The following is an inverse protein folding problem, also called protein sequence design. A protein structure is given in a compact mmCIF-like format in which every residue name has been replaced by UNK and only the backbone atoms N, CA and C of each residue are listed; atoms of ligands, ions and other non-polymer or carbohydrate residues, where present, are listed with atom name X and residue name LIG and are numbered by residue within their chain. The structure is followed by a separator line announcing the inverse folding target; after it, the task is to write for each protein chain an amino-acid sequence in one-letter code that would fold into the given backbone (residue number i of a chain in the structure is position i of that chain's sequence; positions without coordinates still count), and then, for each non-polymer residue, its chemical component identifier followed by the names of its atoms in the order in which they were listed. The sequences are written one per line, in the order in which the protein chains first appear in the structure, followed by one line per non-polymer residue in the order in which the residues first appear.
data_IF_071874977909
#
_entry.id   IF_071874977909
#
_cell.length_a   1.000
_cell.length_b   1.000
_cell.length_c   1.000
_cell.angle_alpha   90.00
_cell.angle_beta   90.00
_cell.angle_gamma   90.00
#
_symmetry.space_group_name_H-M   'P 1'
#
loop_
_entity.id
_entity.type
_entity.pdbx_description
1 polymer ?
#
# COMPACT_ATOMS: atom_id res chain seq x y z
N UNK A 1 7.75 18.19 52.71
CA UNK A 1 8.83 17.78 51.54
C UNK A 1 7.98 16.51 50.82
N UNK A 2 7.53 15.76 51.41
CA UNK A 2 6.68 14.49 50.67
C UNK A 2 5.65 14.37 50.02
N UNK A 3 4.79 15.36 50.24
CA UNK A 3 3.32 16.01 49.65
C UNK A 3 4.04 16.30 48.44
N UNK A 4 4.98 17.35 47.97
CA UNK A 4 5.53 18.12 47.52
C UNK A 4 5.74 17.77 45.84
N UNK A 5 6.85 16.33 46.75
CA UNK A 5 7.36 15.42 45.94
C UNK A 5 6.25 14.29 45.48
N UNK A 6 4.86 13.50 45.65
CA UNK A 6 3.99 13.48 45.02
C UNK A 6 3.33 13.99 44.17
N UNK A 7 2.96 15.22 44.22
CA UNK A 7 2.35 15.59 43.64
C UNK A 7 3.18 16.60 42.51
N UNK A 8 4.54 16.80 42.59
CA UNK A 8 5.22 16.75 41.24
C UNK A 8 5.34 15.98 40.12
N UNK A 9 5.43 14.77 40.90
CA UNK A 9 5.58 13.44 40.29
C UNK A 9 4.13 12.97 39.67
N UNK A 10 3.21 12.98 40.28
CA UNK A 10 1.61 13.28 39.60
C UNK A 10 1.20 14.57 38.38
N UNK A 11 1.84 15.40 38.54
CA UNK A 11 2.13 16.57 37.66
C UNK A 11 3.07 15.95 36.19
N UNK A 12 4.30 15.42 36.60
CA UNK A 12 5.08 14.67 35.15
C UNK A 12 4.38 13.78 34.97
N UNK A 13 3.75 12.62 35.16
CA UNK A 13 3.11 11.63 35.30
C UNK A 13 1.72 12.19 33.99
N UNK A 14 0.65 12.77 34.73
CA UNK A 14 0.20 13.70 33.18
C UNK A 14 0.64 14.67 32.33
N UNK A 15 1.77 14.78 32.33
CA UNK A 15 2.18 15.38 30.91
C UNK A 15 3.16 15.09 30.50
N UNK A 16 3.23 13.42 30.59
CA UNK A 16 4.50 12.19 30.32
C UNK A 16 3.53 11.65 29.55
N UNK A 17 2.33 11.41 30.35
CA UNK A 17 1.91 10.22 30.00
C UNK A 17 1.23 10.06 28.57
N UNK A 18 0.22 11.35 28.00
CA UNK A 18 -0.53 11.72 26.66
C UNK A 18 1.34 11.74 25.47
N UNK A 19 2.28 12.27 25.81
CA UNK A 19 3.13 12.04 25.30
C UNK A 19 3.91 10.95 24.89
N UNK A 20 4.11 9.96 25.52
CA UNK A 20 4.43 8.31 25.45
C UNK A 20 3.66 8.07 24.82
N UNK A 21 2.23 7.93 25.15
CA UNK A 21 1.13 7.42 24.66
C UNK A 21 1.08 7.58 22.99
N UNK A 22 1.55 8.76 22.61
CA UNK A 22 1.63 9.60 21.38
C UNK A 22 2.81 8.93 20.61
N UNK A 23 3.49 8.36 20.66
CA UNK A 23 4.63 7.07 20.01
C UNK A 23 4.01 6.56 18.54
N UNK A 24 3.74 6.92 17.66
CA UNK A 24 4.13 6.20 16.56
C UNK A 24 4.20 4.79 16.63
N UNK A 25 3.69 3.75 16.47
CA UNK A 25 3.81 2.39 16.86
C UNK A 25 4.27 1.61 15.03
N UNK A 26 5.73 1.21 15.66
CA UNK A 26 6.60 0.34 15.04
C UNK A 26 6.10 -0.10 13.82
N UNK A 27 4.48 -0.64 13.73
CA UNK A 27 4.24 -0.57 12.13
C UNK A 27 4.00 0.76 11.30
N UNK A 28 3.77 2.07 12.23
CA UNK A 28 2.75 2.87 11.36
C UNK A 28 4.21 3.24 10.79
N UNK A 29 5.52 3.58 11.52
CA UNK A 29 6.66 3.82 11.37
C UNK A 29 7.10 2.94 9.64
N UNK A 30 6.59 1.75 9.99
CA UNK A 30 7.18 1.06 8.41
C UNK A 30 6.21 1.25 7.32
N UNK A 31 5.06 1.47 7.95
CA UNK A 31 3.86 2.27 6.70
C UNK A 31 4.60 3.78 5.94
N UNK A 32 4.54 4.42 6.78
CA UNK A 32 5.52 5.40 6.80
C UNK A 32 6.42 5.54 5.23
N UNK A 33 7.25 4.80 6.07
CA UNK A 33 8.66 4.73 4.95
C UNK A 33 7.68 3.67 3.76
N UNK A 34 7.32 2.75 3.75
CA UNK A 34 7.25 2.61 2.66
C UNK A 34 6.32 3.25 1.60
N UNK A 35 5.43 4.05 1.79
CA UNK A 35 4.34 5.05 1.40
C UNK A 35 5.52 5.61 0.94
N UNK A 36 6.56 6.96 1.29
CA UNK A 36 7.48 7.89 1.26
C UNK A 36 8.32 7.21 0.04
N UNK A 37 8.68 5.85 -0.12
CA UNK A 37 9.53 5.15 -0.76
C UNK A 37 8.90 5.45 -2.10
N UNK A 38 7.71 4.50 -2.32
CA UNK A 38 6.51 5.40 -3.43
C UNK A 38 6.29 6.30 -3.82
N UNK A 39 5.98 7.12 -3.34
CA UNK A 39 5.89 8.52 -3.41
C UNK A 39 7.10 8.95 -4.50
N UNK A 40 8.71 8.76 -4.16
CA UNK A 40 9.84 8.62 -4.65
C UNK A 40 10.24 8.04 -5.35
N UNK A 41 9.71 6.74 -5.72
CA UNK A 41 9.79 5.96 -7.03
C UNK A 41 8.68 6.58 -7.87
N UNK A 42 7.96 7.43 -8.13
CA UNK A 42 6.91 8.00 -9.04
C UNK A 42 5.71 7.39 -8.72
N UNK A 43 5.23 6.70 -7.71
CA UNK A 43 3.87 5.91 -7.45
C UNK A 43 3.06 6.70 -6.72
N UNK A 44 1.41 6.89 -6.66
CA UNK A 44 0.82 7.59 -5.97
C UNK A 44 0.71 6.24 -5.16
N UNK A 45 0.40 6.77 -3.59
CA UNK A 45 -0.55 5.66 -2.73
C UNK A 45 -1.79 5.96 -2.02
N UNK A 46 -3.06 5.37 -2.75
CA UNK A 46 -4.35 5.43 -2.13
C UNK A 46 -4.58 4.64 -0.80
N UNK A 47 -5.27 5.27 0.31
CA UNK A 47 -5.42 4.14 1.59
C UNK A 47 -6.77 4.06 0.98
N UNK A 48 -7.83 2.74 1.24
CA UNK A 48 -8.73 3.00 0.75
C UNK A 48 -9.43 3.08 2.26
N UNK A 49 -10.40 4.13 2.50
CA UNK A 49 -10.80 4.48 3.86
C UNK A 49 -12.18 3.66 3.89
N UNK A 50 -11.77 2.08 4.15
CA UNK A 50 -12.96 1.49 4.62
C UNK A 50 -13.27 0.44 5.95
N UNK A 51 -13.90 -0.11 6.29
CA UNK A 51 -14.39 -0.40 7.58
C UNK A 51 -13.47 -0.80 8.24
N UNK A 52 -12.22 -1.19 7.69
CA UNK A 52 -11.11 -1.48 8.54
C UNK A 52 -9.29 -0.37 7.66
N UNK A 53 -9.48 0.28 7.82
CA UNK A 53 -8.27 1.49 7.57
C UNK A 53 -7.15 0.84 7.73
N UNK A 54 -6.48 0.70 6.49
CA UNK A 54 -5.21 0.01 6.76
C UNK A 54 -4.16 -1.35 6.61
N UNK A 55 -5.93 -1.83 6.19
CA UNK A 55 -5.10 -3.32 5.79
C UNK A 55 -4.72 -3.64 4.20
N UNK A 56 -5.14 -2.36 3.38
CA UNK A 56 -4.45 -2.72 1.93
C UNK A 56 -4.47 -1.47 1.60
N UNK A 57 -3.65 -1.02 0.64
CA UNK A 57 -3.34 0.10 -0.15
C UNK A 57 -3.32 0.01 -1.35
N UNK A 58 -3.70 0.71 -2.82
CA UNK A 58 -3.47 1.48 -4.19
C UNK A 58 -2.19 1.45 -4.13
N UNK A 59 -1.40 0.92 -4.74
CA UNK A 59 -0.01 1.69 -5.05
C UNK A 59 -0.46 1.98 -6.60
N UNK A 60 -0.15 2.95 -7.07
CA UNK A 60 -0.70 3.91 -9.07
C UNK A 60 0.52 4.36 -9.35
N UNK A 61 0.54 3.84 -10.27
CA UNK A 61 1.65 4.30 -11.28
C UNK A 61 0.69 4.90 -12.57
N UNK A 62 1.39 6.36 -12.52
CA UNK A 62 0.11 6.78 -12.98
C UNK A 62 0.32 6.66 -14.50
N UNK A 63 -0.59 6.84 -15.46
CA UNK A 63 -0.78 7.01 -16.83
C UNK A 63 0.51 7.75 -17.34
N UNK A 64 1.63 8.32 -18.49
CA UNK A 64 2.17 9.47 -18.75
C UNK A 64 1.28 10.04 -19.97
N UNK A 65 1.01 10.67 -20.41
CA UNK A 65 0.90 11.95 -21.41
C UNK A 65 0.11 11.61 -22.93
N UNK A 66 1.72 10.99 -23.13
CA UNK A 66 1.62 10.44 -24.52
C UNK A 66 1.21 8.62 -24.41
N UNK A 67 0.49 7.91 -23.26
CA UNK A 67 0.04 6.94 -23.12
C UNK A 67 -1.61 6.60 -23.58
N UNK A 68 -1.91 7.67 -23.13
CA UNK A 68 -3.04 8.25 -22.22
C UNK A 68 -4.38 7.70 -23.81
N UNK A 69 -3.42 8.15 -24.82
CA UNK A 69 -4.51 7.73 -26.13
C UNK A 69 -4.50 5.55 -26.32
N UNK A 70 -3.74 5.35 -26.24
CA UNK A 70 -2.96 3.80 -26.52
C UNK A 70 -3.80 3.04 -25.10
N UNK A 71 -4.67 3.69 -24.69
CA UNK A 71 -4.24 2.81 -22.69
C UNK A 71 -6.25 3.36 -22.69
N UNK A 72 -6.76 4.35 -23.59
CA UNK A 72 -8.28 4.92 -23.53
C UNK A 72 -9.11 3.76 -23.66
N UNK A 73 -10.02 3.10 -22.41
CA UNK A 73 -10.65 2.15 -22.52
C UNK A 73 -10.20 0.70 -21.82
N UNK A 74 -8.86 0.70 -21.83
CA UNK A 74 -8.08 -0.35 -21.57
C UNK A 74 -9.18 -0.75 -19.89
N UNK A 75 -9.65 -2.00 -19.61
CA UNK A 75 -9.97 -2.52 -18.58
C UNK A 75 -9.07 -3.56 -18.70
N UNK A 76 -8.49 -3.74 -17.43
CA UNK A 76 -7.86 -4.61 -16.64
C UNK A 76 -8.04 -4.82 -14.85
N UNK A 77 -8.29 -5.72 -14.92
CA UNK A 77 -9.02 -6.27 -13.48
C UNK A 77 -8.31 -7.95 -12.81
N UNK A 78 -7.49 -7.81 -12.43
CA UNK A 78 -6.63 -9.52 -12.06
C UNK A 78 -6.92 -9.42 -10.27
N UNK A 79 -7.29 -10.40 -10.05
CA UNK A 79 -7.15 -10.77 -8.96
C UNK A 79 -6.55 -12.56 -8.39
N UNK A 80 -5.38 -12.03 -7.57
CA UNK A 80 -5.17 -13.19 -6.87
C UNK A 80 -6.30 -13.97 -5.66
N UNK A 81 -6.58 -14.90 -6.28
CA UNK A 81 -7.51 -16.12 -5.39
C UNK A 81 -6.98 -16.52 -3.83
N UNK A 82 -7.59 -17.14 -2.98
CA UNK A 82 -6.71 -17.84 -1.58
C UNK A 82 -5.50 -18.65 -1.99
N UNK A 83 -5.81 -19.67 -3.35
CA UNK A 83 -4.78 -20.56 -3.34
C UNK A 83 -3.55 -20.08 -4.06
N UNK A 84 -4.01 -18.44 -4.52
CA UNK A 84 -2.52 -17.56 -4.56
C UNK A 84 -2.60 -17.38 -6.77
N UNK A 85 -3.29 -18.29 -7.01
CA UNK A 85 -3.55 -18.03 -8.60
C UNK A 85 -3.86 -16.56 -9.00
N UNK A 86 -3.70 -16.46 -9.77
CA UNK A 86 -4.37 -15.11 -10.31
C UNK A 86 -5.26 -15.48 -11.71
N UNK A 87 -6.48 -14.62 -11.61
CA UNK A 87 -7.88 -14.71 -12.61
C UNK A 87 -8.02 -13.45 -12.89
N UNK A 88 -8.75 -13.30 -14.31
CA UNK A 88 -9.20 -11.97 -14.81
C UNK A 88 -10.39 -12.28 -14.18
N UNK A 89 -10.46 -11.41 -13.83
CA UNK A 89 -12.04 -10.98 -12.97
C UNK A 89 -13.42 -11.15 -13.66
N UNK A 90 -13.09 -10.91 -15.07
CA UNK A 90 -14.25 -10.58 -16.48
C UNK A 90 -14.21 -11.84 -17.27
N UNK A 91 -13.21 -12.58 -17.14
CA UNK A 91 -13.23 -13.26 -17.54
C UNK A 91 -12.86 -15.24 -17.00
N UNK A 92 -12.92 -14.71 -15.72
CA UNK A 92 -11.98 -16.11 -14.84
C UNK A 92 -11.49 -17.08 -15.62
N UNK A 93 -10.38 -16.36 -16.40
CA UNK A 93 -9.26 -16.98 -16.75
C UNK A 93 -8.10 -16.70 -16.31
N UNK A 94 -7.05 -17.86 -16.22
CA UNK A 94 -6.09 -17.07 -15.91
C UNK A 94 -5.15 -16.64 -16.69
N UNK A 95 -3.95 -15.36 -16.33
CA UNK A 95 -3.66 -14.06 -17.18
C UNK A 95 -2.58 -14.92 -18.13
N UNK A 96 -2.15 -14.91 -19.26
CA UNK A 96 -1.14 -14.96 -20.01
C UNK A 96 -0.40 -14.04 -20.75
N UNK A 97 0.49 -14.54 -20.97
CA UNK A 97 1.50 -13.00 -22.16
C UNK A 97 2.31 -12.77 -20.84
N UNK A 98 2.64 -11.07 -20.99
CA UNK A 98 3.38 -10.39 -20.84
C UNK A 98 2.52 -9.86 -19.26
N UNK A 99 0.89 -10.42 -19.19
CA UNK A 99 -0.19 -10.88 -18.04
C UNK A 99 0.14 -11.20 -16.81
N UNK A 100 0.91 -12.41 -17.12
CA UNK A 100 1.28 -13.50 -16.70
C UNK A 100 2.77 -13.15 -16.03
N UNK A 101 3.68 -12.64 -17.04
CA UNK A 101 5.18 -11.97 -16.21
C UNK A 101 4.52 -10.37 -15.40
N UNK A 102 3.81 -10.40 -15.58
CA UNK A 102 3.71 -9.21 -15.06
C UNK A 102 3.04 -9.49 -13.08
N UNK A 103 2.03 -10.82 -13.23
CA UNK A 103 1.53 -11.55 -11.94
C UNK A 103 2.60 -11.98 -11.04
N UNK A 104 3.43 -12.39 -11.76
CA UNK A 104 4.85 -13.29 -11.04
C UNK A 104 5.81 -12.30 -10.71
N UNK A 105 6.02 -11.43 -11.31
CA UNK A 105 6.69 -9.90 -10.87
C UNK A 105 6.36 -9.45 -9.52
N UNK A 106 5.25 -9.60 -9.31
CA UNK A 106 4.53 -8.65 -8.26
C UNK A 106 4.77 -9.67 -6.79
N UNK A 107 4.90 -8.93 -5.75
CA UNK A 107 5.34 -9.17 -4.04
C UNK A 107 3.92 -10.06 -4.18
N UNK A 108 4.55 -11.27 -2.99
CA UNK A 108 3.35 -12.21 -2.60
C UNK A 108 1.82 -11.33 -1.47
N UNK A 109 2.31 -10.12 -1.39
CA UNK A 109 1.20 -9.44 -0.28
C UNK A 109 0.27 -8.46 -1.69
N UNK A 110 0.45 -8.35 -2.86
CA UNK A 110 -0.41 -7.91 -4.13
C UNK A 110 -1.35 -8.97 -3.64
N UNK A 111 -3.06 -8.63 -4.19
CA UNK A 111 -4.23 -9.18 -4.11
C UNK A 111 -4.91 -8.95 -5.51
N UNK A 112 -4.18 -7.62 -5.97
CA UNK A 112 -5.22 -7.60 -7.20
C UNK A 112 -4.59 -6.15 -7.94
N UNK A 113 -4.92 -6.61 -9.25
CA UNK A 113 -3.80 -5.21 -10.29
C UNK A 113 -5.52 -5.07 -11.27
N UNK A 114 -4.95 -3.69 -11.34
CA UNK A 114 -6.13 -3.17 -11.95
C UNK A 114 -6.33 -1.69 -12.51
N UNK A 115 -6.66 -1.82 -13.97
CA UNK A 115 -6.24 -0.27 -14.62
C UNK A 115 -7.51 0.30 -14.01
N UNK A 116 -7.27 1.83 -13.96
CA UNK A 116 -8.28 2.93 -12.98
C UNK A 116 -8.23 4.19 -14.14
N UNK A 117 -8.87 5.43 -13.52
CA UNK A 117 -8.27 6.65 -14.61
C UNK A 117 -7.19 7.40 -14.59
N UNK A 118 -6.22 7.01 -13.43
CA UNK A 118 -5.39 7.75 -13.03
C UNK A 118 -3.84 7.19 -13.55
N UNK A 119 -4.14 5.89 -13.88
CA UNK A 119 -3.04 4.93 -14.14
C UNK A 119 -3.35 3.41 -13.82
N UNK A 120 -2.13 2.23 -13.71
CA UNK A 120 -2.23 0.99 -13.13
C UNK A 120 -1.63 1.02 -11.83
N UNK A 121 -3.07 0.68 -11.11
CA UNK A 121 -2.64 -0.11 -9.52
C UNK A 121 -2.54 -1.31 -9.27
N UNK A 122 -1.94 -1.59 -8.18
CA UNK A 122 -1.34 -2.39 -7.58
C UNK A 122 -2.25 -2.26 -5.97
N UNK A 123 -3.50 -3.63 -5.81
CA UNK A 123 -3.36 -3.73 -4.39
C UNK A 123 -2.71 -4.35 -3.54
N UNK A 124 -2.02 -3.85 -2.74
CA UNK A 124 -1.14 -4.10 -1.51
C UNK A 124 -1.62 -4.08 0.24
N UNK A 125 -1.18 -5.06 0.04
CA UNK A 125 -0.98 -5.02 1.95
C UNK A 125 0.00 -4.47 2.75
N UNK A 126 0.78 -3.90 2.04
CA UNK A 126 1.81 -3.13 2.69
C UNK A 126 2.39 -4.00 3.91
N UNK A 127 2.48 -5.53 3.87
CA UNK A 127 3.33 -6.51 4.31
C UNK A 127 4.56 -6.91 3.91
N UNK A 128 5.75 -6.35 3.91
CA UNK A 128 6.64 -6.06 3.05
C UNK A 128 7.72 -5.30 3.11
N UNK A 129 8.79 -4.87 2.43
CA UNK A 129 9.91 -4.52 2.72
C UNK A 129 10.08 -3.16 1.06
N UNK A 130 11.35 -2.40 1.32
CA UNK A 130 11.26 -1.21 0.75
C UNK A 130 12.02 -1.56 -0.99
N UNK A 131 12.57 -2.99 -1.44
CA UNK A 131 12.32 -3.21 -2.53
C UNK A 131 11.06 -4.46 -2.99
N UNK A 132 10.00 -4.63 -2.49
CA UNK A 132 8.97 -4.75 -2.69
C UNK A 132 8.11 -3.68 -3.49
N UNK A 133 8.42 -2.65 -2.96
CA UNK A 133 7.63 -0.97 -3.59
C UNK A 133 8.20 -0.72 -4.90
N UNK A 134 9.78 -0.95 -4.73
CA UNK A 134 10.58 -1.14 -6.69
C UNK A 134 9.93 -2.42 -7.43
N UNK A 135 9.85 -3.44 -6.92
CA UNK A 135 9.55 -4.54 -7.80
C UNK A 135 7.57 -4.18 -8.37
N UNK A 136 6.55 -3.58 -7.16
CA UNK A 136 5.32 -3.11 -7.79
C UNK A 136 5.48 -2.19 -8.36
N UNK A 137 6.78 -0.67 -8.31
CA UNK A 137 6.51 -0.46 -9.72
C UNK A 137 7.06 -0.61 -11.13
N UNK A 138 8.18 -1.67 -11.13
CA UNK A 138 8.49 -2.30 -12.16
C UNK A 138 7.86 -3.43 -12.88
N UNK A 139 6.91 -3.88 -12.27
CA UNK A 139 5.94 -4.68 -12.77
C UNK A 139 4.79 -3.65 -13.50
N UNK A 140 4.09 -2.56 -12.90
CA UNK A 140 3.21 -1.40 -13.24
C UNK A 140 3.56 -1.11 -14.58
#
# INVERSE_FOLDING_TARGET
MKAFLLVAALAMLFVLGPVLAMRPSPRQGQLARLRARAVAAGLRVRVEGGRNPGRVADYVLPWRLDDLQQVRGLRLVLRRGDDGAWEDAESLAAPAGILREVCEAVPAGVSALRSIDEGLAAQWNEKGRDEDVERIRDAL
#
